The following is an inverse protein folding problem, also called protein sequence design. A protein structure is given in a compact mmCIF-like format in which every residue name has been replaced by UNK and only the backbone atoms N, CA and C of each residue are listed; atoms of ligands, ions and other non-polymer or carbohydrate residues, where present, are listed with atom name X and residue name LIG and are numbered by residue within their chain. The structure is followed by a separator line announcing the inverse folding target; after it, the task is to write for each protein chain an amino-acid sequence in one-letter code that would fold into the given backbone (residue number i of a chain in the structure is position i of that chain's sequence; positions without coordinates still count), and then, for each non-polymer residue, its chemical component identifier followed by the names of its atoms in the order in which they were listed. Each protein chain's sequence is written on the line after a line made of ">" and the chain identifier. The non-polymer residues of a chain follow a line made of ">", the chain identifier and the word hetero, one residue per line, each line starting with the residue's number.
data_IF_945289774939
#
_entry.id   IF_945289774939
#
_cell.length_a   1.000
_cell.length_b   1.000
_cell.length_c   1.000
_cell.angle_alpha   90.00
_cell.angle_beta   90.00
_cell.angle_gamma   90.00
#
_symmetry.space_group_name_H-M   'P 1'
#
loop_
_entity.id
_entity.type
_entity.pdbx_description
1 polymer ?
#
# COMPACT_ATOMS: atom_id res chain seq x y z
N UNK A 1 -34.77 -11.55 5.89
CA UNK A 1 -33.57 -10.23 5.50
C UNK A 1 -32.53 -11.11 4.88
N UNK A 2 -31.46 -12.01 6.10
CA UNK A 2 -30.59 -12.47 5.70
C UNK A 2 -30.20 -13.52 4.65
N UNK A 3 -31.01 -14.03 4.12
CA UNK A 3 -31.90 -15.09 2.46
C UNK A 3 -30.90 -14.15 1.74
N UNK A 4 -31.16 -12.63 1.52
CA UNK A 4 -31.14 -12.09 0.20
C UNK A 4 -29.47 -11.67 0.27
N UNK A 5 -29.06 -11.57 1.28
CA UNK A 5 -27.49 -11.49 0.99
C UNK A 5 -26.90 -12.42 0.59
N UNK A 6 -27.12 -13.85 0.66
CA UNK A 6 -26.32 -15.32 0.23
C UNK A 6 -26.52 -15.35 -0.96
N UNK A 7 -27.02 -14.47 -1.65
CA UNK A 7 -27.13 -14.72 -2.91
C UNK A 7 -28.11 -15.90 -3.43
N UNK A 8 -29.04 -16.48 -2.93
CA UNK A 8 -29.57 -18.03 -2.89
C UNK A 8 -28.58 -19.09 -2.59
N UNK A 9 -27.76 -19.22 -2.64
CA UNK A 9 -27.05 -20.42 -2.34
C UNK A 9 -27.63 -20.41 -0.75
N UNK A 10 -28.01 -22.13 -1.00
CA UNK A 10 -28.71 -22.52 0.20
C UNK A 10 -27.37 -23.39 0.89
N UNK A 11 -25.80 -22.99 0.55
CA UNK A 11 -24.88 -23.30 1.78
C UNK A 11 -24.54 -24.90 1.75
N UNK A 12 -24.91 -25.99 0.92
CA UNK A 12 -24.55 -27.24 0.94
C UNK A 12 -23.29 -27.51 -0.24
N UNK A 13 -22.75 -26.68 -0.96
CA UNK A 13 -21.61 -27.37 -2.07
C UNK A 13 -20.76 -26.18 -1.69
N UNK A 14 -19.44 -26.10 -2.00
CA UNK A 14 -18.29 -25.74 -2.10
C UNK A 14 -18.60 -24.78 -3.33
N UNK A 15 -18.33 -23.57 -3.52
CA UNK A 15 -18.46 -22.56 -5.05
C UNK A 15 -17.01 -23.24 -5.79
N UNK A 16 -15.95 -23.70 -5.13
CA UNK A 16 -14.67 -23.69 -6.08
C UNK A 16 -14.53 -24.32 -7.30
N UNK A 17 -15.63 -25.22 -7.58
CA UNK A 17 -15.71 -26.04 -8.77
C UNK A 17 -16.51 -24.87 -9.81
N UNK A 18 -17.18 -23.77 -9.19
CA UNK A 18 -17.88 -22.62 -10.22
C UNK A 18 -16.78 -22.08 -10.59
N UNK A 19 -15.47 -22.40 -10.33
CA UNK A 19 -14.66 -20.91 -10.61
C UNK A 19 -14.43 -19.98 -10.16
N UNK A 20 -14.29 -18.89 -10.62
CA UNK A 20 -14.73 -17.34 -10.33
C UNK A 20 -15.49 -16.79 -10.84
N UNK A 21 -16.67 -16.60 -9.78
CA UNK A 21 -17.76 -16.44 -9.67
C UNK A 21 -18.26 -14.69 -9.91
N UNK A 22 -19.10 -14.66 -10.96
CA UNK A 22 -19.37 -13.13 -10.78
C UNK A 22 -19.68 -12.52 -9.39
N UNK A 23 -20.41 -12.92 -8.81
CA UNK A 23 -20.57 -12.18 -7.14
C UNK A 23 -21.03 -13.46 -6.52
N UNK A 24 -20.50 -13.55 -5.40
CA UNK A 24 -20.55 -14.58 -3.98
C UNK A 24 -20.47 -14.16 -2.59
N UNK A 25 -20.93 -14.37 -1.73
CA UNK A 25 -20.87 -13.85 -0.45
C UNK A 25 -19.56 -15.31 0.35
N UNK A 26 -18.71 -14.19 0.72
CA UNK A 26 -17.24 -14.33 1.15
C UNK A 26 -17.12 -14.11 2.41
N UNK A 27 -16.30 -15.24 3.34
CA UNK A 27 -16.19 -15.03 4.54
C UNK A 27 -14.34 -15.12 4.93
N UNK A 28 -13.96 -14.71 6.07
CA UNK A 28 -12.92 -14.76 6.32
C UNK A 28 -12.47 -15.37 7.78
N UNK A 29 -11.85 -16.29 7.79
CA UNK A 29 -11.24 -17.20 8.92
C UNK A 29 -10.48 -16.91 9.36
N UNK A 30 -10.20 -15.89 10.90
CA UNK A 30 -9.59 -15.73 11.60
C UNK A 30 -8.60 -16.65 12.13
N UNK A 31 -9.35 -17.23 12.54
CA UNK A 31 -8.45 -18.36 13.19
C UNK A 31 -7.51 -19.54 12.59
N UNK A 32 -7.65 -19.84 11.36
CA UNK A 32 -7.30 -20.43 10.02
C UNK A 32 -6.27 -19.47 9.60
N UNK A 33 -6.63 -18.43 8.94
CA UNK A 33 -5.48 -17.40 8.41
C UNK A 33 -5.37 -16.24 8.87
N UNK A 34 -5.10 -16.50 9.48
CA UNK A 34 -4.69 -14.79 10.48
C UNK A 34 -4.60 -13.82 9.78
N UNK A 35 -3.55 -14.12 8.90
CA UNK A 35 -3.00 -13.16 7.81
C UNK A 35 -4.14 -12.54 6.66
N UNK A 36 -4.76 -13.07 6.77
CA UNK A 36 -6.44 -12.32 5.77
C UNK A 36 -5.73 -12.35 4.97
N UNK A 37 -5.01 -13.53 3.92
CA UNK A 37 -4.64 -14.29 2.75
C UNK A 37 -5.48 -15.02 2.05
N UNK A 38 -6.80 -15.53 2.10
CA UNK A 38 -7.51 -16.47 1.79
C UNK A 38 -9.34 -16.09 2.38
N UNK A 39 -9.84 -16.68 1.61
CA UNK A 39 -11.72 -16.51 1.96
C UNK A 39 -12.04 -18.07 1.82
N UNK A 40 -13.30 -18.09 2.38
CA UNK A 40 -14.05 -19.38 2.27
C UNK A 40 -15.55 -18.72 1.69
N UNK A 41 -16.13 -19.93 0.75
CA UNK A 41 -18.01 -19.39 0.35
C UNK A 41 -19.01 -19.97 1.72
N UNK A 42 -19.86 -19.29 1.78
CA UNK A 42 -20.76 -20.08 2.47
C UNK A 42 -20.96 -21.15 2.96
N UNK A 43 -21.21 -22.34 2.36
CA UNK A 43 -21.03 -23.84 2.25
C UNK A 43 -19.79 -24.17 3.47
N UNK A 44 -18.04 -23.82 2.95
CA UNK A 44 -17.36 -24.06 3.90
C UNK A 44 -17.35 -23.21 5.01
N UNK A 45 -17.54 -22.19 5.31
CA UNK A 45 -18.06 -21.14 6.70
C UNK A 45 -18.93 -22.12 7.10
N UNK A 46 -19.74 -22.64 7.09
CA UNK A 46 -20.56 -23.90 8.14
C UNK A 46 -20.30 -24.92 8.27
N UNK A 47 -19.30 -25.67 6.79
CA UNK A 47 -19.08 -26.90 6.75
C UNK A 47 -17.74 -27.37 7.31
N UNK A 48 -16.71 -26.15 7.29
CA UNK A 48 -15.97 -26.58 7.55
C UNK A 48 -15.03 -25.67 8.50
N UNK A 49 -15.74 -24.48 8.32
CA UNK A 49 -15.09 -23.37 9.71
C UNK A 49 -16.14 -23.22 10.68
N UNK A 50 -17.07 -24.11 11.12
CA UNK A 50 -17.69 -24.18 11.88
C UNK A 50 -17.73 -23.82 13.66
N UNK A 51 -17.24 -23.11 14.35
CA UNK A 51 -16.91 -22.84 16.17
C UNK A 51 -15.66 -21.76 15.42
N UNK A 52 -15.19 -21.43 14.42
CA UNK A 52 -14.18 -20.76 14.29
C UNK A 52 -14.53 -19.43 14.76
N UNK A 53 -13.04 -18.60 15.03
CA UNK A 53 -13.56 -16.95 14.77
C UNK A 53 -13.81 -16.55 12.48
N UNK A 54 -15.06 -16.36 12.42
CA UNK A 54 -14.82 -16.14 10.96
C UNK A 54 -15.35 -14.59 10.65
N UNK A 55 -15.01 -14.25 10.23
CA UNK A 55 -15.80 -12.90 9.71
C UNK A 55 -16.50 -12.91 8.17
N UNK A 56 -17.76 -12.61 8.12
CA UNK A 56 -18.10 -11.97 6.78
C UNK A 56 -17.99 -11.31 6.51
N UNK A 57 -17.60 -10.94 4.83
CA UNK A 57 -16.99 -10.10 4.26
C UNK A 57 -18.35 -9.27 2.77
N UNK A 58 -19.14 -9.67 3.21
CA UNK A 58 -20.51 -9.79 2.37
C UNK A 58 -20.26 -10.26 0.96
N UNK A 59 -20.59 -9.92 -0.05
CA UNK A 59 -20.26 -10.15 -1.70
C UNK A 59 -18.93 -9.86 -2.04
N UNK A 60 -18.54 -10.29 -2.70
CA UNK A 60 -16.92 -10.19 -3.28
C UNK A 60 -17.30 -10.73 -5.10
N UNK A 61 -15.95 -10.11 -6.01
CA UNK A 61 -16.56 -10.23 -7.18
C UNK A 61 -15.41 -11.09 -8.14
N UNK A 62 -15.61 -11.88 -8.87
CA UNK A 62 -14.56 -12.39 -8.80
C UNK A 62 -13.57 -13.84 -8.19
N UNK A 63 -14.45 -13.90 -7.19
CA UNK A 63 -13.97 -14.75 -6.27
C UNK A 63 -13.91 -15.95 -6.13
N UNK A 64 -12.76 -16.81 -5.57
CA UNK A 64 -13.05 -18.78 -5.62
C UNK A 64 -12.37 -19.13 -4.28
N UNK A 65 -13.49 -19.64 -3.88
CA UNK A 65 -13.27 -20.49 -2.77
C UNK A 65 -12.22 -20.48 -2.29
N UNK A 66 -10.78 -20.41 -1.22
CA UNK A 66 -9.74 -20.89 -1.00
C UNK A 66 -9.80 -21.89 0.21
N UNK A 67 -10.86 -22.37 0.44
CA UNK A 67 -11.04 -23.44 1.69
C UNK A 67 -10.40 -24.55 1.39
N UNK A 68 -9.42 -25.13 2.56
CA UNK A 68 -8.24 -26.18 2.05
C UNK A 68 -7.53 -26.52 0.88
N UNK A 69 -7.39 -25.23 0.42
CA UNK A 69 -5.73 -24.77 -0.23
C UNK A 69 -5.17 -24.52 0.75
N UNK A 70 -3.52 -24.46 -0.07
CA UNK A 70 -2.08 -24.41 0.36
C UNK A 70 -2.40 -23.07 1.78
N UNK A 71 -3.30 -22.44 1.88
CA UNK A 71 -3.55 -21.19 2.73
C UNK A 71 -3.82 -21.85 3.93
N UNK A 72 -5.07 -22.62 3.89
CA UNK A 72 -5.32 -23.49 5.15
C UNK A 72 -4.24 -24.60 6.01
N UNK A 73 -3.40 -24.71 5.63
CA UNK A 73 -1.83 -25.71 5.81
C UNK A 73 -2.31 -26.90 5.56
N UNK A 74 -2.37 -27.82 6.22
CA UNK A 74 -3.24 -29.29 6.00
C UNK A 74 -4.60 -29.71 6.43
N UNK A 75 -5.39 -28.74 6.36
CA UNK A 75 -7.09 -28.28 6.56
C UNK A 75 -7.19 -29.09 5.12
N UNK A 76 -8.28 -30.24 4.78
CA UNK A 76 -8.78 -30.40 3.84
C UNK A 76 -10.42 -30.10 3.85
N UNK A 77 -10.63 -29.55 2.35
CA UNK A 77 -12.01 -29.02 2.37
C UNK A 77 -12.85 -30.29 2.34
N UNK A 78 -14.44 -30.17 2.99
CA UNK A 78 -15.11 -31.42 3.38
C UNK A 78 -15.94 -31.60 2.12
N UNK A 79 -16.41 -30.36 1.58
CA UNK A 79 -17.13 -30.07 0.32
C UNK A 79 -16.72 -30.21 -0.59
N UNK A 80 -15.50 -29.88 -1.24
CA UNK A 80 -14.45 -30.39 -2.21
C UNK A 80 -13.13 -30.32 -2.35
N UNK A 81 -12.78 -31.72 -1.82
CA UNK A 81 -11.45 -32.15 -2.04
C UNK A 81 -10.12 -31.58 -2.54
N UNK A 82 -10.23 -31.65 -3.67
CA UNK A 82 -9.33 -31.50 -5.01
C UNK A 82 -9.71 -30.36 -5.42
N UNK A 83 -8.71 -29.49 -4.96
CA UNK A 83 -8.05 -27.99 -5.27
C UNK A 83 -6.83 -27.73 -5.94
N UNK A 84 -6.88 -26.68 -6.97
CA UNK A 84 -5.26 -25.90 -6.85
C UNK A 84 -5.06 -25.42 -5.73
N UNK A 85 -3.21 -25.61 -5.57
CA UNK A 85 -3.15 -24.80 -4.26
C UNK A 85 -3.08 -23.61 -4.00
N UNK A 86 -3.57 -22.81 -4.90
CA UNK A 86 -3.69 -21.24 -5.10
C UNK A 86 -4.72 -20.81 -5.96
N UNK A 87 -5.33 -19.83 -5.66
CA UNK A 87 -6.19 -19.11 -7.00
C UNK A 87 -5.44 -17.37 -6.73
N UNK A 88 -4.64 -17.08 -8.18
CA UNK A 88 -4.11 -16.04 -8.67
C UNK A 88 -4.83 -15.23 -8.65
N UNK A 89 -5.90 -15.27 -9.22
CA UNK A 89 -6.61 -13.93 -9.54
C UNK A 89 -7.84 -13.76 -8.06
N UNK A 90 -7.80 -14.06 -6.90
CA UNK A 90 -8.10 -13.50 -5.68
C UNK A 90 -7.71 -12.59 -5.34
N UNK A 91 -8.76 -11.39 -4.94
CA UNK A 91 -7.60 -10.30 -4.41
C UNK A 91 -8.16 -10.01 -2.76
N UNK A 92 -7.40 -9.56 -1.96
CA UNK A 92 -7.42 -9.71 -0.83
C UNK A 92 -7.30 -8.18 -0.01
N UNK A 93 -8.05 -7.47 0.91
CA UNK A 93 -7.50 -6.31 1.25
C UNK A 93 -7.56 -6.35 2.52
N UNK A 94 -7.63 -5.40 3.62
CA UNK A 94 -7.67 -5.79 4.63
C UNK A 94 -8.88 -6.06 5.68
N UNK A 95 -9.92 -6.38 5.14
CA UNK A 95 -11.33 -6.87 5.79
C UNK A 95 -11.25 -8.48 6.03
N UNK A 96 -10.32 -9.00 4.77
CA UNK A 96 -10.08 -10.48 5.41
C UNK A 96 -9.08 -10.38 6.89
N UNK A 97 -8.30 -9.34 7.13
CA UNK A 97 -7.91 -9.43 8.29
C UNK A 97 -8.63 -9.37 10.21
N UNK A 98 -9.82 -8.89 9.25
CA UNK A 98 -11.33 -8.41 10.48
C UNK A 98 -11.05 -7.00 10.50
N UNK A 99 -10.13 -6.25 9.63
CA UNK A 99 -10.00 -4.36 9.54
C UNK A 99 -10.99 -3.85 8.76
N UNK A 100 -11.42 -2.47 8.58
CA UNK A 100 -12.12 -1.91 7.72
C UNK A 100 -11.99 -0.24 7.68
N UNK A 101 -12.16 0.19 6.72
CA UNK A 101 -12.38 1.67 6.64
C UNK A 101 -10.21 1.92 6.81
N UNK A 102 -10.32 2.90 6.04
CA UNK A 102 -8.98 3.69 6.28
C UNK A 102 -8.21 3.95 7.64
N UNK A 103 -9.17 4.20 8.61
CA UNK A 103 -8.96 3.66 10.15
C UNK A 103 -8.63 2.50 11.03
N UNK A 104 -8.41 1.81 10.00
CA UNK A 104 -8.10 -0.08 10.35
C UNK A 104 -9.06 -0.61 11.84
N UNK A 105 -10.05 -0.07 12.08
CA UNK A 105 -10.60 -0.70 12.87
C UNK A 105 -11.44 -1.44 12.44
N UNK A 106 -11.43 -2.63 13.64
CA UNK A 106 -12.77 -4.05 13.61
C UNK A 106 -14.11 -4.01 13.07
N UNK A 107 -14.87 -4.49 12.68
CA UNK A 107 -16.41 -4.83 12.69
C UNK A 107 -17.01 -5.79 13.37
N UNK A 108 -17.73 -6.01 14.03
CA UNK A 108 -18.34 -4.85 15.08
C UNK A 108 -16.94 -3.97 15.63
N UNK A 109 -16.82 -2.72 15.80
CA UNK A 109 -15.89 -2.23 16.83
C UNK A 109 -16.21 -2.31 18.34
N UNK A 110 -15.41 -2.94 18.99
CA UNK A 110 -15.52 -3.37 20.52
C UNK A 110 -15.24 -1.85 21.19
N UNK A 111 -15.03 -0.63 20.91
CA UNK A 111 -14.70 0.24 21.68
C UNK A 111 -15.67 0.97 21.25
N UNK A 112 -16.61 1.03 19.94
CA UNK A 112 -17.66 2.26 19.72
C UNK A 112 -18.34 1.96 20.65
N UNK A 113 -19.29 3.23 20.89
CA UNK A 113 -20.63 3.57 21.67
C UNK A 113 -21.55 3.06 21.27
N UNK A 114 -21.77 2.87 19.24
CA UNK A 114 -22.55 2.44 18.76
C UNK A 114 -22.12 2.41 17.52
N UNK A 115 -22.27 0.70 16.81
CA UNK A 115 -21.96 0.38 15.75
C UNK A 115 -22.80 0.93 14.23
N UNK A 116 -21.62 1.90 13.58
CA UNK A 116 -22.43 2.88 12.56
C UNK A 116 -22.43 1.56 11.69
N UNK A 117 -23.23 2.08 10.59
CA UNK A 117 -23.34 1.22 9.16
C UNK A 117 -22.11 2.00 8.11
N UNK A 118 -21.96 0.71 7.73
CA UNK A 118 -20.55 1.24 6.77
C UNK A 118 -21.01 1.16 5.01
N UNK A 119 -19.87 1.88 4.05
CA UNK A 119 -20.23 2.12 2.71
C UNK A 119 -19.60 1.35 1.98
N UNK A 120 -19.73 0.42 1.10
CA UNK A 120 -18.79 -0.56 0.75
C UNK A 120 -18.57 0.19 -1.24
N UNK A 121 -17.08 0.50 -0.92
CA UNK A 121 -16.64 0.82 -2.30
C UNK A 121 -16.91 -0.15 -3.29
N UNK A 122 -17.62 0.31 -4.66
CA UNK A 122 -17.94 -0.60 -5.35
C UNK A 122 -16.51 -1.67 -6.36
N UNK A 123 -15.29 -0.73 -6.51
CA UNK A 123 -13.82 -0.93 -7.08
C UNK A 123 -13.21 -1.80 -6.41
N UNK A 124 -12.79 -1.44 -5.23
CA UNK A 124 -11.84 -2.12 -3.97
C UNK A 124 -12.67 -3.43 -3.09
N UNK A 125 -14.10 -2.82 -3.24
CA UNK A 125 -14.93 -3.86 -2.18
C UNK A 125 -14.37 -3.74 -0.49
N UNK A 126 -13.75 -2.36 -0.43
CA UNK A 126 -13.95 -2.39 1.14
C UNK A 126 -14.95 -1.48 1.48
N UNK A 127 -15.00 -1.47 2.32
CA UNK A 127 -15.62 -0.89 3.37
C UNK A 127 -15.36 0.55 4.28
N UNK A 128 -16.27 1.63 4.23
CA UNK A 128 -15.79 2.69 4.54
C UNK A 128 -16.82 3.34 5.83
N UNK A 129 -16.22 4.28 6.84
CA UNK A 129 -17.38 4.66 7.45
C UNK A 129 -17.61 6.28 7.17
N UNK A 130 -18.81 6.47 7.12
CA UNK A 130 -18.89 7.71 6.92
C UNK A 130 -18.57 9.07 6.96
N UNK A 131 -18.01 8.74 7.72
CA UNK A 131 -16.59 10.07 7.96
C UNK A 131 -15.21 9.72 7.62
N UNK A 132 -15.32 9.01 6.94
CA UNK A 132 -13.33 8.69 6.53
C UNK A 132 -13.81 8.16 5.23
N UNK A 133 -14.90 9.32 4.26
CA UNK A 133 -15.23 9.11 2.66
C UNK A 133 -15.03 10.23 2.11
N UNK A 134 -14.16 11.10 3.18
CA UNK A 134 -13.52 12.40 2.82
C UNK A 134 -14.45 13.70 2.64
N UNK A 135 -15.89 13.60 2.87
CA UNK A 135 -16.38 14.49 3.40
C UNK A 135 -16.48 15.38 4.20
N UNK A 136 -16.57 17.04 4.35
CA UNK A 136 -16.64 17.76 5.64
C UNK A 136 -17.93 17.25 6.78
N UNK A 137 -18.81 17.03 6.36
CA UNK A 137 -19.85 16.07 7.22
C UNK A 137 -20.42 15.47 6.28
N UNK A 138 -21.34 14.31 7.49
CA UNK A 138 -21.95 13.20 6.83
C UNK A 138 -23.27 13.99 6.37
N UNK A 139 -23.86 15.27 6.55
CA UNK A 139 -25.12 15.95 6.32
C UNK A 139 -25.06 16.11 4.61
N UNK A 140 -23.68 15.93 3.61
CA UNK A 140 -23.60 15.88 2.66
C UNK A 140 -23.99 14.16 1.88
N UNK A 141 -24.32 13.66 2.42
CA UNK A 141 -24.82 12.21 1.74
C UNK A 141 -26.14 12.84 1.78
N UNK A 142 -26.92 12.78 0.60
CA UNK A 142 -28.31 12.99 0.17
C UNK A 142 -28.83 11.68 0.52
N UNK A 143 -30.27 12.00 1.87
CA UNK A 143 -31.24 10.71 2.14
C UNK A 143 -32.66 11.52 1.69
N UNK A 144 -33.07 10.19 1.81
CA UNK A 144 -35.12 10.32 1.77
C UNK A 144 -35.52 10.86 2.90
N UNK A 145 -36.65 10.94 2.85
CA UNK A 145 -38.01 11.34 3.95
C UNK A 145 -37.67 10.27 4.70
N UNK A 146 -37.36 9.08 4.98
CA UNK A 146 -36.91 7.68 5.72
C UNK A 146 -35.40 8.12 6.66
N UNK A 147 -34.58 8.75 6.41
CA UNK A 147 -33.34 8.86 6.39
C UNK A 147 -32.14 8.05 5.98
N UNK A 148 -32.68 7.20 4.38
CA UNK A 148 -31.90 6.43 3.95
C UNK A 148 -30.91 6.40 2.55
N UNK A 149 -29.91 6.50 2.36
CA UNK A 149 -29.23 7.34 1.74
C UNK A 149 -29.78 7.04 0.46
N UNK A 150 -29.28 8.53 -0.55
CA UNK A 150 -30.02 8.50 -2.09
C UNK A 150 -28.94 7.54 -3.10
N UNK A 151 -27.77 7.05 -2.31
CA UNK A 151 -26.63 6.72 -3.61
C UNK A 151 -26.93 5.01 -3.64
N UNK A 152 -26.33 5.00 -4.85
CA UNK A 152 -26.58 3.40 -5.04
C UNK A 152 -25.14 2.79 -5.13
N UNK A 153 -24.56 3.67 -5.59
CA UNK A 153 -22.50 3.30 -5.84
C UNK A 153 -21.75 4.48 -5.06
N UNK A 154 -20.40 3.32 -4.59
CA UNK A 154 -20.38 4.44 -4.17
C UNK A 154 -18.57 3.79 -4.60
N UNK A 155 -17.55 5.28 -5.14
CA UNK A 155 -16.05 5.37 -5.38
C UNK A 155 -15.38 5.49 -4.21
N UNK A 156 -14.53 5.26 -3.51
CA UNK A 156 -13.70 5.80 -2.93
C UNK A 156 -12.87 6.54 -3.38
N UNK A 157 -11.86 7.16 -2.26
CA UNK A 157 -10.47 8.42 -3.13
C UNK A 157 -9.99 8.03 -3.94
N UNK A 158 -9.52 6.37 -3.04
CA UNK A 158 -7.79 5.62 -3.55
C UNK A 158 -8.63 5.04 -4.77
N UNK A 159 -9.64 4.53 -5.15
CA UNK A 159 -10.28 4.31 -6.53
C UNK A 159 -10.45 5.43 -7.20
N UNK A 160 -11.01 6.61 -7.57
CA UNK A 160 -11.56 7.76 -7.74
C UNK A 160 -10.60 7.47 -9.21
N UNK A 161 -9.21 8.02 -8.68
CA UNK A 161 -7.87 8.40 -9.97
C UNK A 161 -8.15 7.28 -10.72
N UNK A 162 -8.48 5.80 -10.70
CA UNK A 162 -8.22 5.04 -11.54
C UNK A 162 -9.55 4.51 -12.04
N UNK A 163 -10.36 5.32 -12.29
CA UNK A 163 -11.99 5.05 -12.96
C UNK A 163 -11.99 6.14 -14.02
N UNK A 164 -12.10 5.47 -15.08
CA UNK A 164 -12.15 6.12 -16.11
C UNK A 164 -13.25 7.28 -15.99
N UNK A 165 -14.70 6.50 -16.22
CA UNK A 165 -15.41 7.45 -15.74
C UNK A 165 -15.69 8.86 -14.53
N UNK A 166 -14.57 8.31 -13.36
CA UNK A 166 -14.80 9.39 -12.82
C UNK A 166 -13.21 10.57 -13.50
N UNK A 167 -12.56 10.22 -13.86
CA UNK A 167 -11.28 11.24 -14.23
C UNK A 167 -11.89 11.44 -15.75
N UNK A 168 -12.73 11.13 -16.57
CA UNK A 168 -13.17 11.76 -17.86
C UNK A 168 -14.43 12.92 -16.69
N UNK A 169 -14.87 12.52 -15.93
CA UNK A 169 -15.93 13.35 -15.16
C UNK A 169 -15.02 14.66 -14.45
N UNK A 170 -13.93 14.61 -14.05
CA UNK A 170 -12.98 15.62 -13.22
C UNK A 170 -12.52 16.41 -14.27
N UNK A 171 -11.97 15.81 -15.67
CA UNK A 171 -11.88 16.16 -16.94
C UNK A 171 -12.83 17.62 -17.65
N UNK A 172 -14.28 17.17 -17.22
CA UNK A 172 -15.11 17.75 -18.50
C UNK A 172 -15.46 18.86 -17.10
N UNK A 173 -15.26 18.92 -16.13
CA UNK A 173 -15.74 19.65 -14.87
C UNK A 173 -14.65 20.57 -15.11
N UNK A 174 -13.19 20.55 -15.24
CA UNK A 174 -12.16 21.56 -15.71
C UNK A 174 -11.34 21.40 -14.00
N UNK A 175 -11.82 20.09 -13.33
CA UNK A 175 -11.22 20.13 -11.95
C UNK A 175 -10.17 18.74 -12.05
N UNK A 176 -9.66 18.55 -12.80
CA UNK A 176 -8.77 17.26 -13.33
C UNK A 176 -7.89 17.16 -11.90
N UNK A 177 -6.83 18.29 -11.76
CA UNK A 177 -6.07 18.93 -10.45
C UNK A 177 -6.35 18.08 -9.74
N UNK A 178 -7.66 17.41 -9.01
CA UNK A 178 -7.91 16.95 -7.72
C UNK A 178 -7.90 15.59 -7.96
N UNK A 179 -7.23 14.60 -9.11
CA UNK A 179 -6.92 13.37 -8.82
C UNK A 179 -5.56 13.13 -9.22
N UNK A 180 -4.76 14.64 -9.47
CA UNK A 180 -3.40 14.67 -9.97
C UNK A 180 -2.67 14.03 -8.84
N UNK A 181 -1.81 13.08 -8.85
CA UNK A 181 -0.70 12.63 -7.99
C UNK A 181 0.22 13.77 -7.70
N UNK A 182 0.58 14.62 -8.51
CA UNK A 182 2.29 15.02 -8.33
C UNK A 182 1.46 16.38 -8.12
N UNK A 183 0.17 17.35 -8.33
CA UNK A 183 -0.42 18.46 -7.17
C UNK A 183 -0.91 18.15 -6.10
N UNK A 184 -0.24 16.76 -5.85
CA UNK A 184 -0.22 16.36 -4.13
C UNK A 184 0.74 17.45 -3.12
N UNK A 185 0.28 17.62 -1.98
CA UNK A 185 1.08 18.47 -0.90
C UNK A 185 2.13 17.29 -0.63
N UNK A 186 1.83 16.50 -0.43
CA UNK A 186 2.75 15.28 -0.22
C UNK A 186 4.06 15.27 -1.09
N UNK A 187 3.45 15.20 -3.12
CA UNK A 187 4.79 15.55 -3.69
C UNK A 187 5.29 16.54 -3.67
N UNK A 188 4.46 17.35 -3.33
CA UNK A 188 5.23 19.31 -3.10
C UNK A 188 6.08 18.93 -1.82
N UNK A 189 6.11 18.55 -0.31
CA UNK A 189 6.68 18.50 0.20
C UNK A 189 8.14 17.60 0.08
N UNK A 190 7.88 16.67 -0.45
CA UNK A 190 9.11 15.24 -1.36
C UNK A 190 9.75 16.35 -2.02
N UNK A 191 9.78 16.55 -3.26
CA UNK A 191 10.14 17.70 -4.13
C UNK A 191 11.20 18.47 -3.33
N UNK A 192 10.23 18.98 -2.38
CA UNK A 192 10.89 20.37 -1.46
C UNK A 192 12.42 19.22 -0.94
N UNK A 193 12.12 18.17 -0.29
CA UNK A 193 13.11 17.63 0.93
C UNK A 193 14.40 16.89 -0.28
N UNK A 194 13.87 16.27 -1.59
CA UNK A 194 14.93 15.95 -2.60
C UNK A 194 15.75 17.26 -2.87
N UNK A 195 15.39 18.56 -3.01
CA UNK A 195 15.67 19.64 -3.19
C UNK A 195 16.46 19.44 -2.55
N UNK A 196 16.88 19.97 -1.08
CA UNK A 196 17.58 20.16 0.15
C UNK A 196 18.55 19.05 -0.06
N UNK A 197 18.04 17.79 0.06
CA UNK A 197 19.11 16.83 0.49
C UNK A 197 20.10 17.00 -1.29
N UNK A 198 19.79 17.07 -2.54
CA UNK A 198 20.50 17.37 -3.57
C UNK A 198 21.53 18.93 -3.19
N UNK A 199 21.24 19.50 -2.54
CA UNK A 199 22.13 20.71 -2.23
C UNK A 199 22.99 20.72 -1.54
N UNK A 200 22.55 19.59 -0.16
CA UNK A 200 23.50 19.50 0.53
C UNK A 200 25.20 18.55 0.23
N UNK A 201 24.71 17.49 -0.76
CA UNK A 201 25.57 16.73 -1.24
C UNK A 201 26.13 17.28 -1.98
N UNK A 202 25.30 18.53 -3.30
CA UNK A 202 26.34 19.31 -4.06
C UNK A 202 27.73 20.43 -3.20
N UNK A 203 26.86 20.83 -1.44
CA UNK A 203 28.31 21.67 -0.81
C UNK A 203 29.27 20.70 -0.41
N UNK A 204 28.64 19.38 0.00
CA UNK A 204 29.92 18.46 0.88
C UNK A 204 30.52 18.33 -0.46
N UNK A 205 30.16 17.76 -1.56
CA UNK A 205 31.10 17.29 -2.56
C UNK A 205 31.81 18.62 -3.91
N UNK A 206 31.71 19.51 -3.20
CA UNK A 206 32.23 21.03 -3.72
C UNK A 206 33.16 21.18 -2.59
N UNK A 207 33.01 21.08 -1.48
CA UNK A 207 33.85 21.14 -0.01
C UNK A 207 35.17 20.32 -0.34
N UNK A 208 34.74 19.34 -0.79
CA UNK A 208 35.72 17.52 -0.82
C UNK A 208 36.73 18.20 -1.83
N UNK A 209 35.75 18.37 -2.72
CA UNK A 209 36.76 18.75 -4.34
C UNK A 209 38.16 20.09 -4.10
N UNK A 210 37.55 21.27 -3.01
CA UNK A 210 37.88 22.21 -2.84
C UNK A 210 39.34 21.66 -1.60
N UNK A 211 39.20 20.77 -0.69
CA UNK A 211 40.12 20.06 0.16
C UNK A 211 41.28 19.40 -0.92
N UNK A 212 40.95 18.73 -1.37
CA UNK A 212 42.20 17.94 -2.29
C UNK A 212 42.69 18.90 -3.30
N UNK A 213 42.15 19.77 -3.91
CA UNK A 213 42.90 21.32 -4.47
C UNK A 213 43.77 21.41 -3.76
N UNK A 214 43.99 22.20 -2.42
CA UNK A 214 45.05 22.55 -1.75
C UNK A 214 45.45 21.51 -1.26
N UNK A 215 45.26 20.04 -1.15
CA UNK A 215 46.05 19.31 -0.63
C UNK A 215 46.93 18.71 -2.12
N UNK A 216 47.06 18.82 -3.35
CA UNK A 216 47.67 18.61 -4.46
C UNK A 216 48.48 19.85 -4.34
N UNK A 217 48.41 21.35 -4.79
CA UNK A 217 48.96 22.58 -4.45
C UNK A 217 50.12 22.78 -3.25
N UNK A 218 49.63 21.74 -2.30
CA UNK A 218 50.26 21.66 -1.49
C UNK A 218 51.29 20.71 -1.69
N UNK A 219 51.15 19.94 -2.10
CA UNK A 219 52.32 18.70 -2.48
C UNK A 219 53.13 18.91 -3.35
N UNK A 220 52.23 19.75 -4.73
CA UNK A 220 53.50 20.12 -5.35
C UNK A 220 54.50 21.64 -5.22
N UNK A 221 53.91 22.88 -4.14
CA UNK A 221 55.01 23.40 -3.68
C UNK A 221 55.90 23.15 -2.87
N UNK A 222 56.17 21.85 -1.71
CA UNK A 222 56.72 20.94 -1.37
C UNK A 222 57.59 19.96 -1.98
N UNK A 223 57.47 19.88 -3.56
CA UNK A 223 58.16 19.02 -4.05
C UNK A 223 59.02 20.51 -5.13
N UNK A 224 58.69 21.36 -5.33
CA UNK A 224 59.14 22.82 -5.67
C UNK A 224 60.39 23.29 -4.90
N UNK A 225 60.54 23.33 -3.47
CA UNK A 225 61.15 23.25 -2.52
C UNK A 225 62.02 22.31 -2.64
N UNK A 226 61.80 21.08 -2.66
CA UNK A 226 63.21 20.13 -2.57
C UNK A 226 63.68 20.08 -4.38
N UNK A 227 63.14 20.79 -4.75
CA UNK A 227 64.32 20.74 -6.21
C UNK A 227 64.96 22.14 -6.10
N UNK A 228 64.25 23.17 -5.48
CA UNK A 228 65.48 24.10 -5.07
C UNK A 228 66.38 24.13 -4.07
N UNK A 229 66.01 23.18 -3.12
CA UNK A 229 67.47 22.69 -2.10
C UNK A 229 68.40 22.03 -2.97
N UNK A 230 68.03 20.84 -4.00
CA UNK A 230 68.67 20.02 -4.87
C UNK A 230 69.77 20.89 -5.65
N UNK A 231 68.93 22.09 -5.97
CA UNK A 231 70.01 23.55 -6.90
C UNK A 231 70.78 24.31 -6.31
N UNK A 232 70.93 24.61 -4.51
CA UNK A 232 71.43 25.43 -3.91
C UNK A 232 73.23 23.94 -3.58
N UNK A 233 73.04 22.96 -3.63
CA UNK A 233 73.94 22.23 -3.37
C UNK A 233 75.13 22.27 -4.41
N UNK A 234 74.77 22.62 -5.73
CA UNK A 234 75.71 22.17 -6.67
C UNK A 234 76.52 23.20 -6.52
N UNK A 235 76.78 24.59 -5.99
CA UNK A 235 77.70 25.90 -6.19
C UNK A 235 78.31 25.95 -5.04
N UNK A 236 79.40 25.18 -4.41
CA UNK A 236 80.46 25.28 -3.86
C UNK A 236 82.11 24.93 -4.26
N UNK A 237 82.94 26.02 -5.01
CA UNK A 237 84.13 25.53 -5.21
C UNK A 237 84.77 25.22 -3.67
N UNK A 238 86.02 24.07 -4.62
CA UNK A 238 86.75 23.64 -4.23
C UNK A 238 87.96 24.51 -3.34
N UNK A 239 88.23 24.05 -2.36
CA UNK A 239 89.62 24.85 -1.54
C UNK A 239 89.73 23.99 -0.61
N UNK A 240 91.27 22.71 -0.90
CA UNK A 240 92.64 22.97 -0.73
C UNK A 240 92.84 23.44 0.47
N UNK A 241 93.80 22.53 1.51
CA UNK A 241 94.84 22.71 2.20
C UNK A 241 95.17 20.99 2.31
N UNK A 242 96.61 20.63 1.58
CA UNK A 242 97.77 20.34 1.90
C UNK A 242 98.42 19.74 2.96
N UNK A 243 99.37 18.94 2.65
CA UNK A 243 100.58 18.13 3.54
C UNK A 243 100.67 18.66 4.97
N UNK A 244 100.73 17.78 6.17
CA UNK A 244 101.82 17.36 6.20
C UNK A 244 101.28 16.29 7.55
#
# INVERSE_FOLDING_TARGET
>A
EADLVLGGDEGKECTYSGGYLKRQAVFSCLTCVPAGIGGVCTACSLACHDGHEVVELWTKRKFRCDCGNSKFGSHICKLCPEKDPENPANSYNHNFKGSYCTCGRPYPDPEAEKQVEMIQCCICEDWFHEDHIGLNSTEEIARDEEGEPLYEDFICPKCSPECETCTNFYAQRGVAYLIDKEDSIEEYEKVAKQKREKKLEQQEGAEANFLNSLDHQQAARRKSDEINETDRTKMVPLAITLNE
#
